data_IF_565987223563
#
_entry.id   IF_565987223563
#
_cell.length_a   1.000
_cell.length_b   1.000
_cell.length_c   1.000
_cell.angle_alpha   90.00
_cell.angle_beta   90.00
_cell.angle_gamma   90.00
#
_symmetry.space_group_name_H-M   'P 1'
#
loop_
_entity.id
_entity.type
_entity.pdbx_description
1 polymer ?
#
# COMPACT_ATOMS: atom_id res chain seq x y z
N UNK A 1 17.03 -8.85 -11.83
CA UNK A 1 16.61 -7.70 -12.10
C UNK A 1 15.12 -7.45 -12.53
N UNK A 2 14.18 -6.44 -12.80
CA UNK A 2 13.10 -6.12 -13.87
C UNK A 2 12.50 -7.55 -14.31
N UNK A 3 13.54 -7.96 -14.78
CA UNK A 3 13.13 -9.14 -15.96
C UNK A 3 12.50 -10.26 -15.34
N UNK A 4 13.69 -10.65 -14.33
CA UNK A 4 13.32 -11.78 -14.10
C UNK A 4 12.07 -11.66 -13.00
N UNK A 5 11.95 -10.62 -12.33
CA UNK A 5 10.45 -10.72 -11.93
C UNK A 5 9.42 -10.96 -12.60
N UNK A 6 9.26 -10.03 -13.65
CA UNK A 6 8.48 -10.27 -14.99
C UNK A 6 8.01 -12.16 -15.20
N UNK A 7 9.41 -12.56 -15.52
CA UNK A 7 8.76 -13.77 -15.80
C UNK A 7 8.94 -14.81 -14.97
N UNK A 8 8.83 -14.36 -13.45
CA UNK A 8 8.43 -15.47 -12.44
C UNK A 8 7.33 -15.21 -12.09
N UNK A 9 6.42 -17.01 -12.30
CA UNK A 9 5.18 -16.78 -12.29
C UNK A 9 4.29 -16.51 -10.98
N UNK A 10 3.47 -15.90 -10.69
CA UNK A 10 2.61 -15.34 -9.17
C UNK A 10 3.85 -14.84 -8.45
N UNK A 11 5.24 -14.27 -8.69
CA UNK A 11 6.27 -13.34 -7.84
C UNK A 11 5.82 -13.07 -6.68
N UNK A 12 4.53 -12.10 -7.18
CA UNK A 12 3.60 -11.39 -6.00
C UNK A 12 3.15 -11.88 -4.39
N UNK A 13 2.95 -13.50 -4.78
CA UNK A 13 1.88 -14.25 -3.86
C UNK A 13 3.53 -14.62 -3.12
N UNK A 14 4.67 -14.69 -3.21
CA UNK A 14 5.94 -15.60 -3.27
C UNK A 14 6.75 -14.40 -1.82
N UNK A 15 6.16 -13.45 -1.59
CA UNK A 15 7.02 -11.96 -0.74
C UNK A 15 7.02 -12.71 0.64
N UNK A 16 8.24 -12.62 1.22
CA UNK A 16 8.44 -12.49 2.90
C UNK A 16 7.67 -11.07 3.42
N UNK A 17 6.95 -11.70 4.05
CA UNK A 17 6.53 -10.06 5.30
C UNK A 17 8.00 -9.90 5.89
N UNK A 18 7.73 -7.73 5.54
CA UNK A 18 8.76 -6.95 6.67
C UNK A 18 8.00 -6.68 7.73
N UNK A 19 6.86 -6.45 7.75
CA UNK A 19 6.42 -6.05 8.96
C UNK A 19 6.27 -6.73 10.06
N UNK A 20 6.15 -6.33 11.28
CA UNK A 20 6.08 -7.60 12.39
C UNK A 20 4.81 -7.86 12.87
N UNK A 21 4.77 -9.41 13.13
CA UNK A 21 4.03 -10.22 13.17
C UNK A 21 2.58 -9.62 13.78
N UNK A 22 2.21 -8.38 14.51
CA UNK A 22 1.18 -8.45 15.56
C UNK A 22 0.20 -7.13 14.28
N UNK A 23 1.51 -6.97 13.19
CA UNK A 23 0.71 -5.98 12.24
C UNK A 23 -0.79 -6.48 11.36
N UNK A 24 -0.49 -8.19 11.38
CA UNK A 24 -1.66 -8.74 10.27
C UNK A 24 -2.81 -9.29 11.05
N UNK A 25 -2.58 -9.03 12.41
CA UNK A 25 -3.98 -9.43 13.03
C UNK A 25 -4.45 -8.01 13.16
N UNK A 26 -4.07 -7.21 13.01
CA UNK A 26 -4.84 -5.65 13.45
C UNK A 26 -4.90 -5.77 12.54
N UNK A 27 -4.27 -5.50 11.47
CA UNK A 27 -5.44 -5.34 10.34
C UNK A 27 -6.82 -5.91 9.98
N UNK A 28 -6.28 -7.55 10.00
CA UNK A 28 -7.55 -8.54 10.03
C UNK A 28 -8.56 -8.35 10.86
N UNK A 29 -8.46 -7.68 12.08
CA UNK A 29 -9.58 -7.36 13.26
C UNK A 29 -10.11 -5.90 13.08
N UNK A 30 -9.19 -5.16 12.12
CA UNK A 30 -10.14 -3.66 12.13
C UNK A 30 -10.98 -3.63 10.39
N UNK A 31 -10.33 -4.34 9.39
CA UNK A 31 -10.61 -3.54 8.10
C UNK A 31 -11.85 -3.79 7.35
N UNK A 32 -12.62 -4.53 8.50
CA UNK A 32 -14.28 -4.69 8.55
C UNK A 32 -14.66 -3.50 8.84
N UNK A 33 -14.44 -2.82 10.15
CA UNK A 33 -15.24 -1.79 10.59
C UNK A 33 -14.58 -0.60 10.29
N UNK A 34 -13.16 -0.23 9.98
CA UNK A 34 -12.70 0.95 9.23
C UNK A 34 -12.81 0.50 7.94
N UNK A 35 -13.05 0.72 6.80
CA UNK A 35 -12.50 0.50 5.05
C UNK A 35 -10.60 0.63 5.42
N UNK A 36 -10.07 -0.79 5.03
CA UNK A 36 -9.02 -0.48 4.54
C UNK A 36 -8.66 -0.88 2.97
N UNK A 37 -8.09 0.06 2.65
CA UNK A 37 -7.81 0.18 1.14
C UNK A 37 -6.08 -0.02 0.79
N UNK A 38 -6.54 -1.62 -0.12
CA UNK A 38 -4.67 -2.00 -0.39
C UNK A 38 -4.13 -1.53 -1.32
N UNK A 39 -3.90 0.07 -1.61
CA UNK A 39 -3.29 0.31 -3.23
C UNK A 39 -1.92 0.50 -2.98
N UNK A 40 -1.96 -0.22 -4.76
CA UNK A 40 -0.25 -1.08 -5.10
C UNK A 40 0.32 -0.87 -6.32
N UNK A 41 1.30 -0.22 -6.47
CA UNK A 41 2.06 -0.09 -8.16
C UNK A 41 3.18 -0.91 -8.25
N UNK A 42 2.81 -1.77 -9.07
CA UNK A 42 3.64 -2.92 -9.70
C UNK A 42 3.98 -3.45 -11.14
N UNK A 43 4.77 -4.18 -11.10
CA UNK A 43 5.22 -4.27 -12.52
C UNK A 43 4.60 -5.90 -12.83
N UNK A 44 3.76 -5.76 -13.92
CA UNK A 44 2.95 -6.88 -14.28
C UNK A 44 4.06 -8.40 -14.06
N UNK A 45 3.61 -9.69 -13.97
CA UNK A 45 4.39 -11.08 -13.92
C UNK A 45 3.76 -12.06 -14.05
N UNK A 46 4.34 -13.01 -14.90
CA UNK A 46 3.76 -13.98 -15.41
C UNK A 46 2.14 -14.91 -14.41
N UNK A 47 1.42 -15.14 -14.86
CA UNK A 47 0.32 -16.57 -14.33
C UNK A 47 -0.95 -14.84 -13.97
N UNK A 48 -1.18 -14.69 -12.59
CA UNK A 48 -2.33 -14.31 -12.17
C UNK A 48 -2.25 -12.68 -12.43
N UNK A 49 -3.19 -11.98 -12.54
CA UNK A 49 -3.02 -10.59 -12.29
C UNK A 49 -2.67 -10.22 -10.89
N UNK A 50 -1.53 -9.31 -11.11
CA UNK A 50 -0.96 -8.33 -9.78
C UNK A 50 -2.33 -8.25 -8.50
N UNK A 51 -3.82 -8.00 -8.81
CA UNK A 51 -4.65 -7.43 -8.16
C UNK A 51 -5.03 -9.01 -7.31
N UNK A 52 -5.28 -10.25 -8.02
CA UNK A 52 -5.04 -11.14 -7.78
C UNK A 52 -4.47 -11.79 -6.78
N UNK A 53 -3.02 -11.61 -7.29
CA UNK A 53 -1.31 -12.12 -6.53
C UNK A 53 -1.60 -11.13 -4.65
N UNK A 54 -1.75 -9.87 -5.10
CA UNK A 54 -2.02 -9.30 -3.88
C UNK A 54 -3.01 -9.93 -3.07
N UNK A 55 -4.51 -9.85 -3.37
CA UNK A 55 -5.28 -10.78 -2.54
C UNK A 55 -4.94 -11.63 -1.90
N UNK A 56 -4.52 -13.52 -2.65
CA UNK A 56 -3.92 -14.32 -2.85
C UNK A 56 -3.13 -14.16 -0.66
N UNK A 57 -2.17 -13.04 -1.42
CA UNK A 57 -0.82 -12.76 -0.28
C UNK A 57 -1.34 -12.21 1.07
N UNK A 58 -2.53 -11.46 1.20
CA UNK A 58 -3.40 -10.60 2.23
C UNK A 58 -3.87 -12.26 2.88
N UNK A 59 -4.59 -12.67 2.23
CA UNK A 59 -5.39 -13.75 2.70
C UNK A 59 -4.30 -14.61 3.34
N UNK A 60 -3.61 -15.03 2.95
CA UNK A 60 -2.33 -16.21 3.47
C UNK A 60 -2.17 -15.22 4.87
N UNK A 61 -2.11 -14.02 5.27
CA UNK A 61 -1.25 -13.27 6.32
C UNK A 61 -3.13 -13.06 7.24
N UNK A 62 -4.56 -13.77 6.86
CA UNK A 62 -5.38 -13.64 7.69
C UNK A 62 -6.55 -12.37 7.48
N UNK A 63 -5.93 -11.42 6.52
CA UNK A 63 -6.92 -10.71 5.80
C UNK A 63 -7.79 -10.89 4.87
N UNK A 64 -8.97 -11.28 5.42
CA UNK A 64 -10.23 -12.47 4.37
C UNK A 64 -10.93 -10.93 3.48
N UNK A 65 -11.33 -11.31 2.36
CA UNK A 65 -11.57 -10.68 1.82
C UNK A 65 -11.16 -8.75 1.09
N UNK A 66 -9.68 -9.05 0.76
CA UNK A 66 -9.34 -7.52 1.12
C UNK A 66 -9.55 -7.03 -0.30
N UNK A 67 -9.67 -5.27 -0.14
CA UNK A 67 -9.85 -4.60 -0.78
C UNK A 67 -8.62 -3.85 -1.81
N UNK A 68 -8.16 -4.64 -3.14
CA UNK A 68 -7.21 -3.98 -3.43
C UNK A 68 -7.38 -3.32 -4.41
N UNK A 69 -6.34 -2.16 -4.87
CA UNK A 69 -6.70 -1.29 -5.84
C UNK A 69 -5.16 -1.41 -6.31
N UNK A 70 -4.94 -1.89 -7.58
CA UNK A 70 -3.80 -1.40 -8.59
C UNK A 70 -3.42 -0.25 -9.45
N UNK A 71 -2.74 0.42 -8.52
CA UNK A 71 -2.18 1.54 -9.96
C UNK A 71 -1.72 1.69 -11.17
N UNK A 72 -2.38 1.73 -12.55
CA UNK A 72 -1.53 1.91 -13.10
C UNK A 72 -0.12 2.72 -14.00
N UNK A 73 0.28 1.88 -14.49
CA UNK A 73 1.63 2.56 -15.33
C UNK A 73 1.52 2.28 -16.93
N UNK A 74 0.33 2.53 -17.44
CA UNK A 74 -0.09 2.01 -19.30
C UNK A 74 -0.24 1.07 -19.71
N UNK A 75 -0.50 0.65 -20.66
CA UNK A 75 -1.46 0.99 -22.06
C UNK A 75 -2.75 0.44 -22.05
N UNK A 76 -4.13 1.86 -22.05
CA UNK A 76 -4.99 1.14 -22.81
C UNK A 76 -5.96 2.90 -22.57
N UNK A 77 -7.41 2.72 -23.59
CA UNK A 77 -7.88 4.37 -23.38
C UNK A 77 -8.17 4.87 -21.96
N UNK A 78 -7.57 4.13 -20.76
CA UNK A 78 -7.68 5.01 -19.68
C UNK A 78 -6.79 5.46 -19.38
N UNK A 79 -6.41 6.94 -19.16
CA UNK A 79 -5.02 7.13 -18.60
C UNK A 79 -4.20 6.72 -17.28
N UNK A 80 -2.95 7.14 -17.05
CA UNK A 80 -1.94 6.84 -15.93
C UNK A 80 -3.16 7.18 -14.71
N UNK A 81 -3.82 6.42 -14.11
CA UNK A 81 -4.37 6.29 -12.81
C UNK A 81 -3.17 6.46 -11.45
N UNK A 82 -2.90 7.58 -11.37
CA UNK A 82 -1.75 7.75 -10.13
C UNK A 82 -2.44 7.24 -8.59
N UNK A 83 -1.57 6.73 -7.70
CA UNK A 83 -1.97 6.13 -6.37
C UNK A 83 -2.44 6.97 -5.73
N UNK A 84 -2.46 8.55 -5.97
CA UNK A 84 -3.01 10.13 -5.49
C UNK A 84 -4.29 10.39 -6.22
N UNK A 85 -4.31 9.69 -7.32
CA UNK A 85 -5.52 10.05 -7.85
C UNK A 85 -6.84 9.07 -7.48
N UNK A 86 -6.12 7.86 -7.39
CA UNK A 86 -7.36 6.75 -6.38
C UNK A 86 -7.55 7.53 -4.88
N UNK A 87 -6.91 7.60 -4.07
CA UNK A 87 -6.81 8.59 -3.07
C UNK A 87 -8.17 9.64 -2.96
N UNK A 88 -8.07 10.37 -3.95
CA UNK A 88 -9.23 11.41 -4.44
C UNK A 88 -10.53 10.65 -4.85
N UNK A 89 -10.33 9.42 -5.53
CA UNK A 89 -11.99 9.49 -5.74
C UNK A 89 -12.25 8.61 -4.23
N UNK A 90 -11.29 7.98 -3.33
CA UNK A 90 -12.21 6.88 -2.53
C UNK A 90 -11.75 7.94 -1.13
N UNK A 91 -11.13 9.23 -1.11
CA UNK A 91 -11.13 10.11 -0.29
C UNK A 91 -10.87 9.50 1.42
N UNK A 92 -9.54 8.70 1.34
CA UNK A 92 -9.15 8.01 2.48
C UNK A 92 -8.73 9.29 3.62
N UNK A 93 -9.20 9.36 4.93
CA UNK A 93 -8.61 10.07 5.92
C UNK A 93 -7.22 10.09 6.34
N UNK A 94 -6.56 9.03 5.79
CA UNK A 94 -5.06 8.73 6.29
C UNK A 94 -4.52 7.92 5.38
N UNK A 95 -3.04 8.07 5.06
CA UNK A 95 -2.56 7.51 3.79
C UNK A 95 -1.17 6.64 4.69
N UNK A 96 -0.54 5.53 4.41
CA UNK A 96 0.33 5.12 4.63
C UNK A 96 1.19 4.43 3.46
N UNK A 97 2.31 5.23 3.86
CA UNK A 97 3.83 4.70 2.42
C UNK A 97 4.90 5.00 3.03
N UNK A 98 5.51 4.15 1.77
CA UNK A 98 6.84 4.24 1.72
C UNK A 98 7.55 4.66 0.92
N UNK A 99 7.28 4.97 -0.40
CA UNK A 99 7.98 5.38 -1.34
C UNK A 99 8.15 6.98 -0.92
N UNK A 100 8.73 7.64 -1.01
CA UNK A 100 8.84 9.17 -1.06
C UNK A 100 8.50 10.49 -1.78
N UNK A 101 8.41 9.85 -2.90
CA UNK A 101 7.20 10.58 -4.48
C UNK A 101 6.12 10.67 -4.39
N UNK A 102 5.74 8.97 -4.14
CA UNK A 102 4.19 8.88 -3.95
C UNK A 102 3.37 9.64 -2.71
N UNK A 103 4.15 9.46 -1.45
CA UNK A 103 3.92 10.77 -0.42
C UNK A 103 3.83 12.11 -0.45
N UNK A 104 4.64 12.28 -1.37
CA UNK A 104 4.67 13.82 -2.03
C UNK A 104 3.18 14.02 -2.63
N UNK A 105 2.92 12.96 -3.45
CA UNK A 105 2.15 13.25 -4.18
C UNK A 105 0.86 13.06 -3.46
N UNK A 106 0.52 12.74 -2.64
CA UNK A 106 -0.54 12.50 -1.75
C UNK A 106 -0.83 13.67 -0.85
N UNK A 107 0.30 14.25 0.27
CA UNK A 107 0.34 15.59 0.70
C UNK A 107 0.61 16.45 -0.65
N UNK A 108 0.90 16.90 -1.19
CA UNK A 108 -0.06 17.71 -2.70
C UNK A 108 -1.28 17.51 -2.73
N UNK A 109 -1.94 16.37 -2.81
CA UNK A 109 -3.36 16.37 -3.15
C UNK A 109 -3.81 16.44 -1.52
N UNK A 110 -3.36 17.00 -0.57
CA UNK A 110 -3.80 17.59 0.87
C UNK A 110 -4.85 16.14 1.77
N UNK A 111 -3.58 14.82 1.40
CA UNK A 111 -4.09 14.19 2.63
C UNK A 111 -2.46 13.83 3.75
N UNK A 112 -3.08 13.56 4.89
CA UNK A 112 -2.55 12.93 6.12
C UNK A 112 -1.72 11.77 5.43
N UNK A 113 -0.53 11.62 5.71
CA UNK A 113 0.33 10.47 5.21
C UNK A 113 1.61 10.40 6.41
N UNK A 114 0.81 8.93 6.59
CA UNK A 114 2.37 8.34 7.43
C UNK A 114 3.32 7.98 6.59
N UNK A 115 4.64 8.37 6.41
CA UNK A 115 5.69 8.10 5.72
C UNK A 115 6.39 7.39 6.76
N UNK A 116 6.88 5.70 5.92
CA UNK A 116 7.79 4.94 7.26
C UNK A 116 8.89 5.26 6.75
N UNK A 117 9.75 4.99 8.36
CA UNK A 117 10.74 5.59 8.33
C UNK A 117 11.94 4.45 8.40
N UNK A 118 12.10 4.81 6.62
CA UNK A 118 13.34 4.24 6.23
C UNK A 118 14.75 5.26 5.97
N UNK A 119 15.80 4.33 5.45
CA UNK A 119 17.32 5.47 5.51
C UNK A 119 16.67 6.25 4.07
N UNK A 120 16.23 5.68 3.16
CA UNK A 120 15.87 6.44 2.27
C UNK A 120 14.82 7.48 2.15
N UNK A 121 13.96 7.49 2.85
CA UNK A 121 12.86 8.95 3.44
C UNK A 121 13.44 9.90 4.19
N UNK A 122 14.67 9.82 4.74
CA UNK A 122 14.73 11.00 5.98
C UNK A 122 15.15 12.24 5.28
N UNK A 123 15.16 12.86 3.81
CA UNK A 123 15.19 13.84 3.48
C UNK A 123 13.66 14.08 2.91
N UNK A 124 12.71 13.46 3.33
CA UNK A 124 11.13 13.81 2.53
C UNK A 124 10.46 14.20 3.88
N UNK A 125 10.09 15.85 3.54
CA UNK A 125 9.48 16.33 4.12
C UNK A 125 8.16 17.25 3.67
N UNK A 126 6.88 17.59 4.22
CA UNK A 126 6.24 18.47 3.54
C UNK A 126 5.11 18.64 4.69
N UNK A 127 4.08 19.60 4.37
CA UNK A 127 2.95 19.67 5.21
C UNK A 127 1.75 18.64 5.06
N UNK A 128 1.32 17.74 6.09
CA UNK A 128 0.81 16.33 6.22
C UNK A 128 1.70 15.09 6.15
N UNK A 129 2.90 15.18 6.17
CA UNK A 129 3.98 14.04 5.84
C UNK A 129 4.23 13.89 7.60
N UNK A 130 4.28 12.87 8.22
CA UNK A 130 4.48 12.08 9.01
C UNK A 130 5.24 11.04 9.27
N UNK A 131 6.70 11.41 9.45
CA UNK A 131 7.99 10.36 9.67
C UNK A 131 7.43 9.26 10.77
N UNK A 132 6.84 7.97 10.70
CA UNK A 132 7.14 7.86 11.66
C UNK A 132 7.25 5.68 11.32
N UNK A 133 6.82 5.19 12.44
CA UNK A 133 7.25 3.08 11.98
C UNK A 133 5.87 3.04 11.48
N UNK A 134 5.62 1.50 11.18
CA UNK A 134 4.55 1.19 10.98
C UNK A 134 3.66 0.94 11.98
N UNK A 135 4.38 0.88 13.23
CA UNK A 135 3.08 0.25 14.37
C UNK A 135 2.83 2.17 14.51
N UNK A 136 3.10 3.18 14.96
CA UNK A 136 2.76 4.87 14.75
C UNK A 136 1.84 4.54 13.85
N UNK A 137 1.99 4.34 12.39
CA UNK A 137 1.21 5.00 11.23
C UNK A 137 -0.09 4.16 11.85
N UNK A 138 -0.03 2.78 12.29
CA UNK A 138 -1.44 1.98 12.29
C UNK A 138 -2.41 2.53 13.62
N UNK A 139 -1.21 2.74 14.67
CA UNK A 139 -2.22 3.76 15.53
C UNK A 139 -2.37 5.27 15.29
N UNK A 140 -1.85 6.30 14.28
CA UNK A 140 -2.31 7.24 13.80
C UNK A 140 -3.42 7.29 12.93
N UNK A 141 -3.76 6.40 12.56
CA UNK A 141 -4.71 5.39 11.52
C UNK A 141 -5.94 4.71 11.76
N UNK A 142 -5.73 4.78 13.18
CA UNK A 142 -7.14 4.36 14.34
C UNK A 142 -6.55 3.01 14.53
N UNK A 143 -6.22 1.87 13.90
CA UNK A 143 -5.85 1.17 13.88
C UNK A 143 -5.41 0.73 15.97
N UNK A 144 -6.13 -0.18 16.27
CA UNK A 144 -5.69 -0.34 17.77
C UNK A 144 -4.80 -1.54 17.95
N UNK A 145 -4.15 -1.33 18.94
CA UNK A 145 -3.29 -2.75 19.47
C UNK A 145 -4.01 -3.90 20.08
N UNK A 146 -4.22 -4.82 19.41
CA UNK A 146 -4.92 -5.78 20.32
C UNK A 146 -4.00 -6.10 21.52
#
# INVERSE_FOLDING_TARGET
GWETVRETENFWETLTRLAPPSVFPRLAATHKEIPILFVTSRVPTAGRSIQRQCINWLEEQGILDPLVIVAGRERGRAGKTSKADIARIWSPYFVIEDCPQTALDYAAAGFEVALLDWPYTADTKAPGIHRCSLTEALEMAGVPYL
#
